data_IF_239219148560
#
_entry.id   IF_239219148560
#
_cell.length_a   1.000
_cell.length_b   1.000
_cell.length_c   1.000
_cell.angle_alpha   90.00
_cell.angle_beta   90.00
_cell.angle_gamma   90.00
#
_symmetry.space_group_name_H-M   'P 1'
#
loop_
_entity.id
_entity.type
_entity.pdbx_description
1 polymer ?
#
# COMPACT_ATOMS: atom_id res chain seq x y z
N UNK A 1 7.73 14.19 -17.12
CA UNK A 1 8.06 13.81 -15.78
C UNK A 1 9.17 14.59 -15.06
N UNK A 2 8.27 15.56 -13.94
CA UNK A 2 9.44 16.51 -13.38
C UNK A 2 9.72 16.43 -12.18
N UNK A 3 10.34 15.09 -11.70
CA UNK A 3 10.84 14.97 -10.61
C UNK A 3 11.50 16.21 -9.89
N UNK A 4 10.97 16.02 -8.54
CA UNK A 4 11.49 17.44 -7.70
C UNK A 4 12.98 17.60 -7.87
N UNK A 5 13.91 18.96 -7.59
CA UNK A 5 15.09 18.80 -7.56
C UNK A 5 16.43 18.01 -6.54
N UNK A 6 14.74 17.58 -5.38
CA UNK A 6 15.79 17.17 -4.30
C UNK A 6 15.66 15.52 -3.95
N UNK A 7 15.54 14.78 -4.78
CA UNK A 7 15.20 13.63 -4.61
C UNK A 7 16.54 12.99 -5.19
N UNK A 8 17.50 12.46 -4.07
CA UNK A 8 18.60 11.70 -4.02
C UNK A 8 18.41 10.77 -5.37
N UNK A 9 20.01 10.31 -6.10
CA UNK A 9 19.85 9.92 -7.46
C UNK A 9 19.89 8.28 -6.98
N UNK A 10 20.27 7.98 -6.20
CA UNK A 10 20.41 6.37 -5.76
C UNK A 10 18.96 5.94 -5.45
N UNK A 11 17.96 7.00 -5.16
CA UNK A 11 16.36 6.46 -5.03
C UNK A 11 15.74 6.28 -6.73
N UNK A 12 16.39 6.52 -7.66
CA UNK A 12 16.15 5.93 -8.72
C UNK A 12 16.68 4.77 -9.39
N UNK A 13 17.60 4.21 -8.39
CA UNK A 13 18.68 2.90 -9.08
C UNK A 13 17.87 1.65 -8.45
N UNK A 14 17.34 0.73 -9.90
CA UNK A 14 17.15 -0.43 -9.22
C UNK A 14 17.62 -0.79 -8.59
N UNK A 15 19.25 -1.06 -8.59
CA UNK A 15 20.02 -1.91 -8.00
C UNK A 15 19.87 -1.80 -6.69
N UNK A 16 19.76 -0.84 -5.95
CA UNK A 16 19.83 -0.03 -4.90
C UNK A 16 18.49 -0.59 -4.24
N UNK A 17 17.20 -0.62 -4.94
CA UNK A 17 16.42 -1.00 -3.92
C UNK A 17 15.86 -2.24 -4.28
N UNK A 18 16.87 -3.41 -5.35
CA UNK A 18 17.45 -4.56 -5.43
C UNK A 18 17.29 -5.03 -4.35
N UNK A 19 18.18 -4.43 -3.89
CA UNK A 19 19.47 -5.03 -1.89
C UNK A 19 18.95 -4.48 -0.93
N UNK A 20 17.63 -3.48 -1.12
CA UNK A 20 16.98 -2.90 -0.34
C UNK A 20 15.82 -4.29 -0.08
N UNK A 21 15.36 -5.00 -1.11
CA UNK A 21 14.10 -5.94 -1.00
C UNK A 21 14.74 -7.01 -0.72
N UNK A 22 15.34 -7.55 -1.30
CA UNK A 22 15.99 -8.50 -1.03
C UNK A 22 16.31 -9.04 0.94
N UNK A 23 16.48 -8.39 1.81
CA UNK A 23 16.22 -7.72 2.71
C UNK A 23 15.73 -7.41 4.21
N UNK A 24 14.23 -7.31 2.71
CA UNK A 24 12.99 -7.47 3.37
C UNK A 24 12.41 -8.73 3.69
N UNK A 25 12.30 -9.06 4.63
CA UNK A 25 11.10 -10.30 4.93
C UNK A 25 9.86 -9.98 4.73
N UNK A 26 9.26 -9.56 3.56
CA UNK A 26 8.50 -8.95 2.56
C UNK A 26 7.07 -10.28 3.03
N UNK A 27 6.20 -10.06 3.98
CA UNK A 27 5.22 -10.65 3.97
C UNK A 27 5.32 -11.93 4.53
N UNK A 28 6.40 -12.07 5.84
CA UNK A 28 6.52 -13.11 7.05
C UNK A 28 5.11 -12.51 8.19
N UNK A 29 4.58 -11.25 8.26
CA UNK A 29 4.41 -10.83 9.62
C UNK A 29 2.97 -9.74 9.14
N UNK A 30 1.88 -10.61 8.46
CA UNK A 30 0.81 -10.18 9.34
C UNK A 30 0.36 -10.29 10.09
N UNK A 31 0.38 -9.28 11.06
CA UNK A 31 0.24 -9.61 12.64
C UNK A 31 -0.96 -9.89 13.50
N UNK A 32 -2.13 -8.99 12.36
CA UNK A 32 -3.53 -9.04 12.28
C UNK A 32 -3.95 -8.91 11.31
N UNK A 33 -5.42 -9.39 10.89
CA UNK A 33 -6.27 -9.29 9.71
C UNK A 33 -7.78 -9.23 10.96
N UNK A 34 -8.59 -8.19 11.21
CA UNK A 34 -9.25 -8.53 11.98
C UNK A 34 -10.62 -7.99 10.99
N UNK A 35 -11.61 -8.29 10.99
CA UNK A 35 -12.91 -7.89 10.27
C UNK A 35 -13.72 -7.04 11.08
N UNK A 36 -13.70 -5.54 10.42
CA UNK A 36 -14.69 -4.79 11.55
C UNK A 36 -16.03 -5.09 11.02
N UNK A 37 -17.12 -5.88 11.39
CA UNK A 37 -18.28 -6.20 11.08
C UNK A 37 -19.74 -4.97 11.70
N UNK A 38 -19.08 -4.02 12.04
CA UNK A 38 -19.44 -2.67 12.70
C UNK A 38 -19.09 -1.34 11.52
N UNK A 39 -18.09 -1.70 10.74
CA UNK A 39 -17.82 -0.69 9.35
C UNK A 39 -18.31 -1.37 8.13
N UNK A 40 -18.34 -2.60 8.01
CA UNK A 40 -18.89 -3.68 6.92
C UNK A 40 -20.44 -3.26 7.04
N UNK A 41 -20.90 -3.46 5.37
CA UNK A 41 -22.15 -3.43 4.77
C UNK A 41 -22.64 -4.50 4.07
N UNK A 42 -23.92 -4.69 3.27
CA UNK A 42 -24.08 -6.00 2.25
C UNK A 42 -23.15 -4.94 1.25
N UNK A 43 -22.72 -4.55 1.14
CA UNK A 43 -22.02 -3.56 -0.41
C UNK A 43 -20.54 -3.28 0.14
N UNK A 44 -19.85 -3.48 1.27
CA UNK A 44 -18.49 -3.38 1.24
C UNK A 44 -18.32 -4.11 2.74
N UNK A 45 -17.18 -4.95 2.49
CA UNK A 45 -16.60 -5.77 3.43
C UNK A 45 -15.27 -4.74 4.17
N UNK A 46 -15.02 -4.47 5.43
CA UNK A 46 -13.64 -3.54 6.24
C UNK A 46 -13.56 -4.26 7.00
N UNK A 47 -11.79 -4.71 6.74
CA UNK A 47 -11.00 -4.78 7.98
C UNK A 47 -9.93 -4.52 8.48
N UNK A 48 -9.65 -4.38 9.59
CA UNK A 48 -8.05 -3.63 10.09
C UNK A 48 -7.34 -4.56 10.27
N UNK A 49 -6.17 -4.04 9.87
CA UNK A 49 -4.76 -4.86 9.61
C UNK A 49 -3.98 -4.14 10.27
N UNK A 50 -2.72 -4.61 10.95
CA UNK A 50 -1.43 -4.34 11.59
C UNK A 50 -0.64 -5.14 10.70
N UNK A 51 0.50 -4.51 9.91
CA UNK A 51 1.63 -5.13 9.48
C UNK A 51 2.89 -4.55 10.15
N UNK A 52 4.08 -5.87 10.02
CA UNK A 52 5.62 -5.21 10.54
C UNK A 52 5.75 -4.73 9.20
N UNK A 53 6.45 -3.94 9.27
CA UNK A 53 7.75 -3.55 8.34
C UNK A 53 8.90 -3.56 8.45
N UNK A 54 9.93 -3.72 7.42
CA UNK A 54 10.91 -4.13 7.18
C UNK A 54 12.06 -3.69 9.01
N UNK A 55 11.55 -2.81 9.28
CA UNK A 55 12.36 -2.09 10.20
C UNK A 55 12.02 -2.93 12.14
N UNK A 56 11.01 -3.24 11.92
CA UNK A 56 10.05 -4.08 13.31
C UNK A 56 8.93 -2.76 13.30
N UNK A 57 9.05 -2.12 12.39
CA UNK A 57 7.84 -0.70 13.15
C UNK A 57 6.17 -1.21 12.31
N UNK A 58 5.15 -1.01 13.00
CA UNK A 58 4.05 -1.70 13.18
C UNK A 58 3.17 -0.61 12.15
N UNK A 59 2.47 -0.57 10.96
CA UNK A 59 1.69 -0.12 10.07
C UNK A 59 0.33 -0.38 10.71
N UNK A 60 -0.43 0.46 10.76
CA UNK A 60 -1.68 0.01 10.95
C UNK A 60 -2.86 0.78 9.81
N UNK A 61 -3.49 0.04 9.53
CA UNK A 61 -4.28 0.54 8.53
C UNK A 61 -6.05 -0.38 8.39
N UNK A 62 -6.42 0.09 7.62
CA UNK A 62 -7.82 -0.85 7.01
C UNK A 62 -7.93 -1.03 5.63
N UNK A 63 -8.12 -2.04 5.19
CA UNK A 63 -8.92 -2.65 4.24
C UNK A 63 -10.49 -2.36 3.64
N UNK A 64 -10.94 -1.77 2.94
CA UNK A 64 -12.50 -2.13 2.27
C UNK A 64 -12.19 -2.57 1.06
N UNK A 65 -13.17 -3.40 0.85
CA UNK A 65 -13.26 -4.28 -0.46
C UNK A 65 -14.56 -3.96 -0.72
N UNK A 66 -15.13 -3.88 -2.21
CA UNK A 66 -16.80 -4.04 -2.07
C UNK A 66 -17.04 -5.20 -2.71
N UNK A 67 -18.25 -5.50 -1.74
CA UNK A 67 -19.02 -6.94 -1.65
C UNK A 67 -19.52 -7.21 -2.84
N UNK A 68 -20.23 -6.48 -4.15
CA UNK A 68 -20.74 -6.46 -5.02
C UNK A 68 -19.76 -6.82 -6.15
N UNK A 69 -18.95 -6.50 -6.23
CA UNK A 69 -17.82 -7.24 -7.44
C UNK A 69 -18.07 -8.70 -7.05
N UNK A 70 -18.12 -9.06 -8.45
CA UNK A 70 -18.16 -10.40 -8.44
C UNK A 70 -15.98 -10.62 -8.88
N UNK A 71 -15.81 -11.48 -8.23
CA UNK A 71 -14.02 -12.31 -8.96
C UNK A 71 -13.21 -11.31 -7.91
N UNK A 72 -12.15 -10.98 -8.56
CA UNK A 72 -10.89 -10.41 -8.16
C UNK A 72 -11.24 -9.15 -8.85
N UNK A 73 -10.71 -8.22 -7.81
CA UNK A 73 -11.06 -6.71 -8.25
C UNK A 73 -9.81 -5.67 -7.90
N UNK A 74 -9.44 -4.77 -8.99
CA UNK A 74 -8.05 -3.54 -8.72
C UNK A 74 -8.51 -3.33 -7.18
N UNK A 75 -7.05 -2.99 -6.76
CA UNK A 75 -7.16 -2.30 -5.51
C UNK A 75 -6.02 -1.01 -5.58
N UNK A 76 -6.16 -0.42 -4.38
CA UNK A 76 -5.43 1.41 -4.40
C UNK A 76 -4.91 1.03 -3.25
N UNK A 77 -3.74 1.50 -2.80
CA UNK A 77 -3.19 1.70 -1.65
C UNK A 77 -2.51 3.05 -1.72
N UNK A 78 -3.35 3.46 -0.20
CA UNK A 78 -2.38 5.23 0.16
C UNK A 78 -2.57 5.22 1.56
N UNK A 79 -1.71 6.35 1.77
CA UNK A 79 -1.30 6.56 3.52
C UNK A 79 -1.80 7.70 3.65
N UNK A 80 -1.99 8.25 5.22
CA UNK A 80 -2.78 8.90 5.79
C UNK A 80 -1.21 9.63 6.80
N UNK A 81 -1.30 10.95 7.58
CA UNK A 81 -0.81 11.04 8.08
C UNK A 81 -0.80 10.53 9.58
N UNK A 82 0.67 10.27 10.44
CA UNK A 82 0.70 9.30 11.53
C UNK A 82 -0.37 9.72 12.46
N UNK A 83 -1.40 10.60 12.67
CA UNK A 83 -2.98 11.02 13.26
C UNK A 83 -4.03 11.37 12.44
N UNK A 84 -3.68 10.72 11.15
CA UNK A 84 -4.70 11.07 9.87
C UNK A 84 -5.96 10.07 10.00
N UNK A 85 -7.32 10.38 9.82
CA UNK A 85 -8.16 9.06 10.46
C UNK A 85 -7.97 7.87 9.04
N UNK A 86 -8.58 7.20 10.10
CA UNK A 86 -8.24 5.81 8.61
C UNK A 86 -9.66 5.52 8.67
N UNK A 87 -10.42 5.81 7.14
CA UNK A 87 -11.25 5.98 6.46
C UNK A 87 -11.58 5.25 5.30
N UNK A 88 -13.14 4.70 5.00
CA UNK A 88 -13.11 4.09 3.84
C UNK A 88 -13.19 4.72 2.96
N UNK A 89 -12.52 4.84 2.16
CA UNK A 89 -12.80 5.56 0.26
C UNK A 89 -14.10 5.41 -0.11
N UNK A 90 -15.33 5.51 0.01
CA UNK A 90 -16.34 5.37 -0.47
C UNK A 90 -16.67 6.02 -1.68
N UNK A 91 -15.27 6.58 -2.77
CA UNK A 91 -15.91 6.84 -3.83
C UNK A 91 -15.09 5.46 -4.59
N UNK A 92 -13.54 5.50 -4.16
CA UNK A 92 -13.22 3.91 -4.59
C UNK A 92 -13.72 3.05 -4.47
N UNK A 93 -14.77 3.04 -3.30
CA UNK A 93 -15.45 1.54 -3.03
C UNK A 93 -16.35 0.99 -4.39
N UNK A 94 -17.12 2.56 -4.84
CA UNK A 94 -18.60 2.79 -5.63
C UNK A 94 -17.74 2.08 -7.33
N UNK A 95 -16.47 2.59 -7.40
CA UNK A 95 -16.19 2.79 -8.53
C UNK A 95 -15.89 0.72 -8.63
N UNK A 96 -15.66 0.31 -7.65
CA UNK A 96 -15.56 -1.54 -7.51
C UNK A 96 -14.04 -1.67 -7.60
N UNK A 97 -13.63 -0.52 -6.92
CA UNK A 97 -11.89 -0.88 -6.63
C UNK A 97 -11.89 -1.25 -4.68
N UNK A 98 -10.69 -1.91 -4.24
CA UNK A 98 -10.70 -2.47 -3.02
C UNK A 98 -9.69 -1.19 -2.10
N UNK A 99 -9.86 -0.28 -1.24
CA UNK A 99 -9.05 0.26 -0.95
C UNK A 99 -8.12 0.05 0.44
N UNK A 100 -6.98 0.35 0.41
CA UNK A 100 -6.22 -0.04 1.39
C UNK A 100 -5.35 1.40 1.73
N UNK A 101 -5.96 1.51 3.19
CA UNK A 101 -5.04 3.01 3.86
C UNK A 101 -4.34 2.33 4.95
N UNK A 102 -3.33 3.22 5.10
CA UNK A 102 -2.74 3.06 6.39
C UNK A 102 -2.08 4.09 7.09
N UNK A 103 -1.88 4.51 8.66
CA UNK A 103 -1.15 5.18 9.17
C UNK A 103 0.39 5.36 8.36
N UNK A 104 0.88 6.70 8.00
CA UNK A 104 2.63 6.63 7.85
C UNK A 104 2.94 6.99 9.29
N UNK A 105 4.04 6.41 9.82
CA UNK A 105 4.77 6.98 10.97
C UNK A 105 5.21 7.88 11.03
N UNK A 106 5.32 8.87 11.63
CA UNK A 106 5.83 10.18 11.96
C UNK A 106 7.24 10.65 11.55
N UNK A 107 7.73 11.28 10.93
CA UNK A 107 9.34 11.61 10.81
C UNK A 107 9.86 10.36 9.86
N UNK A 108 9.48 9.59 9.38
CA UNK A 108 9.99 8.36 8.58
C UNK A 108 10.76 8.91 7.50
N UNK A 109 12.10 8.58 7.44
CA UNK A 109 12.93 8.83 5.88
C UNK A 109 12.00 8.15 4.20
N UNK A 110 12.11 8.72 3.48
CA UNK A 110 11.74 8.60 2.70
C UNK A 110 11.79 7.25 2.03
N UNK A 111 13.28 6.20 1.92
CA UNK A 111 13.74 5.25 1.86
C UNK A 111 12.60 4.28 2.56
N UNK A 112 12.23 4.56 3.58
CA UNK A 112 11.04 3.62 4.99
C UNK A 112 9.89 3.39 4.57
N UNK A 113 9.40 5.07 4.03
CA UNK A 113 8.45 4.77 3.56
C UNK A 113 8.23 4.19 2.25
N UNK A 114 8.68 4.28 1.18
CA UNK A 114 8.34 2.85 0.10
C UNK A 114 8.46 2.23 0.27
N UNK A 115 9.19 1.54 1.58
CA UNK A 115 9.58 0.33 1.65
C UNK A 115 8.10 -0.18 2.66
N UNK A 116 7.93 0.85 3.49
CA UNK A 116 6.20 0.72 3.99
C UNK A 116 4.90 0.61 2.70
N UNK A 117 5.16 1.45 1.66
CA UNK A 117 4.29 0.98 0.82
C UNK A 117 4.15 0.20 0.15
N UNK A 118 5.10 -0.60 -0.24
CA UNK A 118 5.81 -2.09 -0.60
C UNK A 118 5.34 -3.52 0.28
N UNK A 119 5.20 -2.95 1.34
CA UNK A 119 4.88 -3.93 2.13
C UNK A 119 3.29 -3.70 2.19
N UNK A 120 2.95 -3.09 2.42
CA UNK A 120 1.40 -2.92 2.31
C UNK A 120 0.75 -3.56 0.66
N UNK A 121 1.23 -2.78 -0.29
CA UNK A 121 1.06 -3.87 -1.19
C UNK A 121 0.85 -5.22 -1.46
N UNK A 122 1.91 -5.71 -0.99
CA UNK A 122 2.43 -6.82 -1.18
C UNK A 122 1.61 -7.45 0.06
N UNK A 123 1.04 -7.39 0.97
CA UNK A 123 -0.18 -7.57 1.92
C UNK A 123 -1.30 -8.13 0.90
N UNK A 124 -1.69 -6.50 0.60
CA UNK A 124 -2.90 -6.70 -0.25
C UNK A 124 -3.49 -7.53 -1.73
N UNK A 125 -1.98 -8.33 -2.12
CA UNK A 125 -1.68 -8.78 -3.25
C UNK A 125 -2.40 -10.27 -2.59
N UNK A 126 -2.32 -10.39 -1.43
CA UNK A 126 -2.71 -11.89 -1.06
C UNK A 126 -3.84 -12.08 0.09
N UNK A 127 -4.57 -10.91 -0.25
CA UNK A 127 -6.01 -10.80 0.21
C UNK A 127 -7.10 -11.30 -0.41
N UNK A 128 -7.50 -11.98 -0.19
CA UNK A 128 -8.85 -13.05 -1.21
C UNK A 128 -9.53 -12.09 -1.96
N UNK A 129 -9.66 -12.38 -3.13
CA UNK A 129 -10.18 -11.64 -4.29
C UNK A 129 -9.64 -9.83 -4.79
N UNK A 130 -8.13 -9.96 -4.64
CA UNK A 130 -7.49 -8.65 -4.74
C UNK A 130 -7.13 -9.71 -6.61
N UNK A 131 -7.12 -8.34 -7.24
CA UNK A 131 -6.22 -9.14 -8.71
C UNK A 131 -4.78 -7.98 -7.89
N UNK A 132 -3.93 -8.57 -8.13
CA UNK A 132 -2.40 -8.17 -8.04
C UNK A 132 -2.28 -7.79 -9.42
N UNK A 133 -2.58 -7.61 -10.23
CA UNK A 133 -2.13 -7.10 -11.66
C UNK A 133 -2.44 -5.64 -11.81
N UNK A 134 -3.71 -5.26 -11.10
CA UNK A 134 -4.40 -4.10 -11.45
C UNK A 134 -4.34 -3.40 -10.03
N UNK A 135 -3.40 -2.86 -9.67
CA UNK A 135 -2.96 -1.91 -8.24
C UNK A 135 -2.57 -0.52 -9.11
N UNK A 136 -2.84 0.25 -7.85
CA UNK A 136 -2.97 1.80 -8.38
C UNK A 136 -2.46 2.48 -7.15
N UNK A 137 -1.43 3.53 -7.29
CA UNK A 137 -0.86 4.00 -5.93
C UNK A 137 -0.97 5.43 -5.63
N UNK A 138 -1.44 5.71 -4.09
CA UNK A 138 -1.44 7.22 -3.75
C UNK A 138 -2.79 7.78 -3.82
N UNK A 139 -3.11 8.78 -3.43
CA UNK A 139 -3.48 10.13 -3.37
C UNK A 139 -4.06 10.43 -5.12
N UNK A 140 -4.31 9.78 -5.94
CA UNK A 140 -5.04 10.94 -7.33
C UNK A 140 -5.75 12.16 -7.08
N UNK A 141 -6.82 11.86 -5.85
CA UNK A 141 -7.12 13.45 -5.71
C UNK A 141 -6.96 14.24 -5.32
N UNK A 142 -5.19 14.43 -4.62
CA UNK A 142 -4.21 15.33 -4.08
C UNK A 142 -3.49 15.63 -5.55
N UNK A 143 -3.41 16.72 -6.05
CA UNK A 143 -2.84 17.21 -7.39
C UNK A 143 -0.62 16.81 -7.27
N UNK A 144 -0.73 15.68 -6.38
CA UNK A 144 0.57 16.19 -6.23
C UNK A 144 0.69 14.18 -5.71
N UNK A 145 1.26 13.25 -6.31
CA UNK A 145 1.74 12.07 -5.64
C UNK A 145 2.88 12.36 -4.78
N UNK A 146 2.77 11.45 -3.68
CA UNK A 146 4.00 12.00 -2.61
C UNK A 146 5.23 10.82 -3.13
N UNK A 147 6.49 11.14 -3.04
CA UNK A 147 7.66 10.66 -3.55
C UNK A 147 7.63 9.17 -3.27
N UNK A 148 7.17 8.76 -2.45
CA UNK A 148 7.02 7.34 -2.16
C UNK A 148 6.35 6.49 -2.93
N UNK A 149 5.24 6.97 -3.19
CA UNK A 149 4.35 6.30 -4.49
C UNK A 149 4.82 6.38 -5.26
N UNK A 150 5.46 7.22 -5.74
CA UNK A 150 5.90 7.41 -7.12
C UNK A 150 6.93 6.41 -7.52
N UNK A 151 8.05 6.41 -6.43
CA UNK A 151 9.42 5.02 -6.52
C UNK A 151 8.92 4.08 -6.54
N UNK A 152 7.26 3.55 -5.02
CA UNK A 152 6.92 2.29 -5.06
C UNK A 152 6.56 1.75 -6.80
N UNK A 153 5.45 2.77 -7.46
CA UNK A 153 5.34 2.31 -8.93
C UNK A 153 6.20 1.90 -9.63
N UNK A 154 7.48 2.79 -9.96
CA UNK A 154 8.39 2.19 -10.39
C UNK A 154 8.82 0.79 -10.14
N UNK A 155 9.08 0.34 -8.93
CA UNK A 155 9.74 -0.68 -8.52
C UNK A 155 8.67 -1.67 -8.91
N UNK A 156 7.58 -1.67 -8.69
CA UNK A 156 6.37 -2.83 -9.13
C UNK A 156 6.45 -2.72 -10.69
N UNK A 157 6.78 -1.76 -11.51
CA UNK A 157 6.75 -1.87 -12.81
C UNK A 157 7.91 -2.46 -13.42
N UNK A 158 8.91 -2.28 -12.72
CA UNK A 158 10.01 -3.19 -12.75
C UNK A 158 10.60 -4.63 -12.51
N UNK A 159 9.42 -5.21 -12.13
CA UNK A 159 9.02 -6.35 -11.36
C UNK A 159 10.02 -6.86 -10.31
N UNK A 160 10.60 -6.17 -9.83
CA UNK A 160 11.73 -6.03 -8.75
C UNK A 160 10.98 -7.07 -7.42
N UNK A 161 9.35 -6.93 -7.54
CA UNK A 161 8.77 -7.01 -6.28
C UNK A 161 7.93 -8.74 -6.68
N UNK A 162 7.99 -8.79 -7.80
CA UNK A 162 7.36 -10.29 -8.66
C UNK A 162 8.69 -11.32 -8.44
N UNK A 163 10.35 -11.04 -7.94
CA UNK A 163 11.15 -12.04 -7.89
C UNK A 163 11.32 -11.82 -6.46
N UNK A 164 10.49 -11.26 -5.96
CA UNK A 164 10.91 -11.74 -4.23
C UNK A 164 10.42 -13.20 -3.78
N UNK A 165 11.28 -13.71 -3.06
CA UNK A 165 11.26 -15.22 -3.03
C UNK A 165 10.25 -15.66 -1.90
#
# INVERSE_FOLDING_TARGET
MHLRPSVHPLLLDPIYWRNCLLNLDLGRNELVFQERQDLSTRRAKVAEFLLCSHDGTLLKGLCSRPAWVPGRRPFRVRSVSPSGPLEMDKATLRQGVADFVFQGPDGRPLKDRVLDVVAVVHMAQRVRGIDAKRTNLGDHNVNRADDEFMIAEHLLAWNLLTTLP
#
